data_IF_977045548039
#
_entry.id   IF_977045548039
#
_cell.length_a   1.000
_cell.length_b   1.000
_cell.length_c   1.000
_cell.angle_alpha   90.00
_cell.angle_beta   90.00
_cell.angle_gamma   90.00
#
_symmetry.space_group_name_H-M   'P 1'
#
loop_
_entity.id
_entity.type
_entity.pdbx_description
1 polymer ?
#
# COMPACT_ATOMS: atom_id res chain seq x y z
N UNK A 1 -15.88 -18.54 -5.93
CA UNK A 1 -16.80 -18.06 -5.99
C UNK A 1 -16.39 -16.53 -5.21
N UNK A 2 -15.34 -15.89 -4.59
CA UNK A 2 -14.99 -14.94 -4.32
C UNK A 2 -14.22 -13.88 -4.94
N UNK A 3 -14.07 -14.82 -6.59
CA UNK A 3 -13.37 -13.20 -7.40
C UNK A 3 -14.62 -13.22 -8.39
N UNK A 4 -14.43 -12.22 -9.03
CA UNK A 4 -15.76 -11.76 -10.46
C UNK A 4 -15.80 -13.30 -11.35
N UNK A 5 -16.89 -13.62 -11.22
CA UNK A 5 -16.51 -14.97 -12.80
C UNK A 5 -16.24 -14.82 -13.95
N UNK A 6 -15.52 -15.32 -14.90
CA UNK A 6 -14.72 -15.47 -15.43
C UNK A 6 -13.26 -14.44 -15.52
N UNK A 7 -12.74 -14.17 -14.52
CA UNK A 7 -11.86 -13.51 -14.35
C UNK A 7 -10.43 -14.86 -14.13
N UNK A 8 -9.61 -14.39 -14.94
CA UNK A 8 -8.51 -15.96 -14.67
C UNK A 8 -7.40 -15.03 -13.34
N UNK A 9 -7.42 -15.51 -12.61
CA UNK A 9 -6.67 -15.21 -11.58
C UNK A 9 -5.43 -15.71 -11.96
N UNK A 10 -4.19 -14.98 -11.62
CA UNK A 10 -3.03 -15.42 -12.28
C UNK A 10 -2.06 -15.09 -11.26
N UNK A 11 -0.83 -15.42 -10.83
CA UNK A 11 0.25 -15.42 -9.98
C UNK A 11 0.58 -14.10 -10.11
N UNK A 12 0.76 -13.29 -9.31
CA UNK A 12 1.30 -11.81 -9.50
C UNK A 12 0.58 -10.56 -9.11
N UNK A 13 -0.92 -11.15 -9.82
CA UNK A 13 -2.14 -9.95 -9.41
C UNK A 13 -2.32 -9.28 -8.47
N UNK A 14 -2.42 -8.14 -8.20
CA UNK A 14 -2.84 -7.82 -6.89
C UNK A 14 -4.82 -7.53 -7.13
N UNK A 15 -4.74 -8.32 -5.94
CA UNK A 15 -6.68 -8.48 -5.19
C UNK A 15 -6.54 -7.64 -4.36
N UNK A 16 -8.05 -6.95 -4.12
CA UNK A 16 -8.43 -6.26 -3.03
C UNK A 16 -9.44 -6.61 -2.05
N UNK A 17 -9.75 -6.65 -0.86
CA UNK A 17 -10.69 -7.41 -0.79
C UNK A 17 -11.36 -6.33 0.91
N UNK A 18 -12.49 -6.05 1.68
CA UNK A 18 -12.90 -5.99 2.65
C UNK A 18 -12.71 -6.40 4.00
N UNK A 19 -12.04 -6.14 4.60
CA UNK A 19 -11.82 -6.43 6.11
C UNK A 19 -12.22 -5.69 7.15
N UNK A 20 -12.41 -6.62 8.13
CA UNK A 20 -13.05 -5.51 9.61
C UNK A 20 -12.66 -4.04 9.94
N UNK A 21 -10.96 -4.28 9.38
CA UNK A 21 -10.49 -2.79 9.71
C UNK A 21 -10.67 -1.65 8.28
N UNK A 22 -11.46 -2.08 7.32
CA UNK A 22 -11.47 -1.58 6.25
C UNK A 22 -10.35 -2.47 4.91
N UNK A 23 -9.98 -1.55 3.91
CA UNK A 23 -9.81 -2.30 2.33
C UNK A 23 -8.37 -2.97 2.58
N UNK A 24 -7.95 -4.22 2.29
CA UNK A 24 -6.96 -5.07 2.50
C UNK A 24 -6.44 -5.04 0.97
N UNK A 25 -5.42 -5.11 0.76
CA UNK A 25 -4.61 -5.51 -0.50
C UNK A 25 -3.97 -6.91 -0.38
N UNK A 26 -4.04 -7.75 -1.57
CA UNK A 26 -3.21 -8.74 -1.35
C UNK A 26 -2.68 -9.01 -2.72
N UNK A 27 -0.86 -9.81 -2.99
CA UNK A 27 -1.06 -10.28 -3.59
C UNK A 27 -1.26 -12.12 -3.98
N UNK A 28 -1.35 -12.11 -5.46
CA UNK A 28 -1.86 -13.67 -5.67
C UNK A 28 -0.05 -14.62 -5.38
N UNK A 29 0.03 -15.26 -4.96
CA UNK A 29 1.23 -16.30 -5.16
C UNK A 29 0.73 -17.53 -5.83
N UNK A 30 -0.28 -18.21 -5.86
CA UNK A 30 -0.82 -19.32 -6.51
C UNK A 30 -2.19 -19.85 -6.46
N UNK A 31 -2.61 -20.19 -7.89
CA UNK A 31 -4.31 -19.96 -8.13
C UNK A 31 -4.30 -21.79 -9.04
N UNK A 32 -4.76 -22.37 -8.47
CA UNK A 32 -5.08 -23.67 -8.91
C UNK A 32 -6.59 -24.61 -8.63
N UNK A 33 -7.06 -25.35 -8.99
CA UNK A 33 -8.17 -25.97 -8.84
C UNK A 33 -7.93 -26.34 -7.17
N UNK A 34 -7.99 -26.40 -6.21
CA UNK A 34 -8.58 -26.50 -4.94
C UNK A 34 -8.02 -24.96 -4.29
N UNK A 35 -7.86 -23.84 -5.08
CA UNK A 35 -7.62 -22.52 -3.98
C UNK A 35 -6.80 -21.68 -4.31
N UNK A 36 -6.65 -20.40 -4.21
CA UNK A 36 -5.68 -19.54 -4.50
C UNK A 36 -4.98 -19.03 -2.93
N UNK A 37 -3.71 -19.17 -3.12
CA UNK A 37 -2.99 -18.55 -2.18
C UNK A 37 -2.43 -17.21 -2.03
N UNK A 38 -2.77 -16.40 -1.14
CA UNK A 38 -2.77 -14.59 -1.21
C UNK A 38 -1.52 -14.25 -0.06
N UNK A 39 -0.86 -13.35 -0.48
CA UNK A 39 -0.10 -12.71 0.22
C UNK A 39 -0.59 -11.06 0.86
N UNK A 40 -0.97 -11.06 2.06
CA UNK A 40 -1.32 -9.70 2.87
C UNK A 40 -0.29 -9.31 3.45
N UNK A 41 0.95 -9.49 2.78
CA UNK A 41 1.96 -8.52 3.56
C UNK A 41 2.30 -7.19 2.52
N UNK A 42 2.68 -6.32 2.81
CA UNK A 42 3.11 -5.01 2.06
C UNK A 42 4.48 -5.81 1.45
N UNK A 43 4.58 -5.22 0.04
CA UNK A 43 5.36 -5.22 -0.72
C UNK A 43 6.74 -5.55 -0.69
N UNK A 44 7.00 -4.68 0.65
CA UNK A 44 8.02 -4.39 1.05
C UNK A 44 8.57 -5.16 2.71
N UNK A 45 7.64 -5.74 3.27
CA UNK A 45 7.59 -6.48 4.13
C UNK A 45 9.15 -7.91 4.14
N UNK A 46 9.53 -7.62 5.27
CA UNK A 46 10.91 -8.85 5.55
C UNK A 46 12.23 -7.77 4.38
N UNK A 47 11.57 -7.19 3.50
CA UNK A 47 13.15 -6.44 2.75
C UNK A 47 14.09 -5.86 3.72
N UNK A 48 15.01 -5.73 4.01
CA UNK A 48 15.98 -4.70 4.03
C UNK A 48 15.92 -3.61 3.46
N UNK A 49 15.85 -2.73 3.75
CA UNK A 49 15.53 -1.18 3.06
C UNK A 49 16.79 -0.50 2.76
N UNK A 50 17.55 -0.16 1.91
CA UNK A 50 18.67 0.72 1.79
C UNK A 50 18.58 1.99 1.31
N UNK A 51 19.01 3.05 1.62
CA UNK A 51 18.86 4.25 1.41
C UNK A 51 19.53 5.06 1.46
N UNK A 52 20.29 6.06 0.70
CA UNK A 52 21.22 6.62 0.33
C UNK A 52 20.35 8.28 0.67
N UNK A 53 20.44 9.35 1.92
CA UNK A 53 20.15 10.27 1.91
C UNK A 53 20.69 11.55 2.10
N UNK A 54 20.28 12.51 1.32
CA UNK A 54 21.23 13.88 1.28
C UNK A 54 19.85 14.70 1.95
N UNK A 55 20.31 15.42 3.24
CA UNK A 55 19.60 16.43 3.64
C UNK A 55 19.73 17.89 2.89
N UNK A 56 18.53 17.96 2.08
CA UNK A 56 18.75 19.32 1.50
C UNK A 56 17.94 20.60 2.30
N UNK A 57 17.14 20.67 3.10
CA UNK A 57 16.93 21.73 3.88
C UNK A 57 16.48 21.47 5.04
N UNK A 58 16.07 22.13 6.09
CA UNK A 58 15.20 21.64 7.50
C UNK A 58 14.89 23.65 7.72
N UNK A 59 13.68 23.16 7.83
CA UNK A 59 12.79 24.73 8.35
C UNK A 59 11.95 24.13 9.61
N UNK A 60 11.47 25.19 10.25
CA UNK A 60 10.17 24.89 11.11
C UNK A 60 8.70 24.79 9.90
N UNK A 61 7.87 23.43 10.78
CA UNK A 61 6.64 23.57 10.45
C UNK A 61 5.92 24.66 10.87
N UNK A 62 4.74 25.00 9.56
CA UNK A 62 3.74 25.98 10.20
C UNK A 62 2.19 25.77 10.60
N UNK A 63 1.75 26.30 11.33
CA UNK A 63 0.71 26.25 12.48
C UNK A 63 -0.33 24.82 11.66
N UNK A 64 -0.61 25.34 10.39
CA UNK A 64 -1.63 24.40 9.64
C UNK A 64 -0.56 22.88 9.34
N UNK A 65 0.45 22.81 9.06
CA UNK A 65 1.18 21.47 9.00
C UNK A 65 1.49 20.92 10.41
N UNK A 66 1.14 21.87 11.17
CA UNK A 66 1.28 21.32 13.01
C UNK A 66 0.08 20.29 13.11
N UNK A 67 -0.99 21.18 12.96
CA UNK A 67 -2.32 21.05 12.61
C UNK A 67 -2.70 19.66 12.33
N UNK A 68 -2.32 19.12 10.86
CA UNK A 68 -2.41 18.53 9.67
C UNK A 68 -1.30 17.12 9.68
N UNK A 69 -0.29 17.40 10.49
CA UNK A 69 0.53 16.07 10.94
C UNK A 69 1.47 16.22 9.30
N UNK A 70 1.40 16.73 8.65
CA UNK A 70 2.31 16.35 7.28
C UNK A 70 2.21 18.04 7.07
N UNK A 71 3.67 17.94 5.93
CA UNK A 71 3.86 18.89 4.67
C UNK A 71 3.19 19.31 4.22
N UNK A 72 2.56 20.79 3.96
CA UNK A 72 1.80 20.95 2.45
C UNK A 72 3.02 21.30 1.79
N UNK A 73 2.54 21.43 0.42
CA UNK A 73 3.20 21.89 -0.57
C UNK A 73 3.15 23.43 -1.09
N UNK A 74 4.04 24.24 -1.67
CA UNK A 74 3.37 25.65 -1.40
C UNK A 74 2.24 26.03 -2.22
N UNK A 75 1.55 26.52 -1.11
CA UNK A 75 0.40 27.30 -2.06
C UNK A 75 -1.34 26.21 -2.24
N UNK A 76 -1.25 24.80 -1.50
CA UNK A 76 -2.36 24.16 -1.87
C UNK A 76 -2.81 24.14 -0.45
N UNK A 77 -3.64 25.00 -0.08
CA UNK A 77 -4.27 24.53 0.81
C UNK A 77 -5.74 23.82 0.76
N UNK A 78 -6.01 22.82 1.50
CA UNK A 78 -7.40 22.12 0.85
C UNK A 78 -8.42 22.64 1.35
#
# INVERSE_FOLDING_TARGET
DQFPPGEDIQAGMRVQAEGPQGTVNFTVLSANDQGVVLDANHPLAGKTLNFEVELLEVREATTQELAHRHVHAHGHDH
#
